data_IF_393283048680
#
_entry.id   IF_393283048680
#
_cell.length_a   1.000
_cell.length_b   1.000
_cell.length_c   1.000
_cell.angle_alpha   90.00
_cell.angle_beta   90.00
_cell.angle_gamma   90.00
#
_symmetry.space_group_name_H-M   'P 1'
#
loop_
_entity.id
_entity.type
_entity.pdbx_description
1 polymer ?
#
# COMPACT_ATOMS: atom_id res chain seq x y z
N UNK A 1 -43.03 24.26 -44.83
CA UNK A 1 -42.94 24.86 -43.38
C UNK A 1 -43.07 23.33 -42.82
N UNK A 2 -41.91 23.17 -41.98
CA UNK A 2 -41.11 24.48 -41.29
C UNK A 2 -40.27 23.37 -40.45
N UNK A 3 -39.05 24.00 -40.32
CA UNK A 3 -37.61 23.67 -39.66
C UNK A 3 -37.28 23.33 -38.66
N UNK A 4 -36.10 22.63 -38.39
CA UNK A 4 -35.32 22.31 -37.14
C UNK A 4 -35.57 21.60 -36.05
N UNK A 5 -34.83 20.79 -35.01
CA UNK A 5 -33.93 21.60 -34.36
C UNK A 5 -32.87 19.99 -34.30
N UNK A 6 -31.59 19.56 -35.15
CA UNK A 6 -31.03 18.94 -34.18
C UNK A 6 -29.87 19.93 -33.54
N UNK A 7 -30.21 20.03 -32.07
CA UNK A 7 -29.15 20.55 -31.31
C UNK A 7 -29.19 20.09 -30.15
N UNK A 8 -27.69 20.22 -29.71
CA UNK A 8 -27.27 20.23 -28.04
C UNK A 8 -27.62 19.19 -26.31
N UNK A 9 -26.83 18.24 -26.52
CA UNK A 9 -26.66 17.99 -25.45
C UNK A 9 -26.78 18.96 -24.65
N UNK A 10 -26.93 18.85 -23.21
CA UNK A 10 -26.30 19.29 -21.79
C UNK A 10 -25.75 18.43 -21.25
N UNK A 11 -24.26 18.31 -21.31
CA UNK A 11 -23.56 17.54 -20.23
C UNK A 11 -23.49 18.03 -19.45
N UNK A 12 -24.63 17.51 -18.56
CA UNK A 12 -24.75 17.05 -17.42
C UNK A 12 -23.37 17.39 -16.37
N UNK A 13 -23.60 17.99 -14.96
CA UNK A 13 -22.25 18.23 -14.04
C UNK A 13 -22.37 16.64 -14.25
N UNK A 14 -21.01 16.46 -13.94
CA UNK A 14 -20.25 15.21 -13.60
C UNK A 14 -20.21 15.18 -12.14
N UNK A 15 -21.55 15.16 -11.19
CA UNK A 15 -22.03 14.83 -10.02
C UNK A 15 -21.27 14.56 -9.11
N UNK A 16 -19.76 14.78 -9.00
CA UNK A 16 -19.07 14.36 -8.33
C UNK A 16 -19.99 13.84 -6.89
N UNK A 17 -20.45 12.75 -6.46
CA UNK A 17 -21.45 12.44 -5.10
C UNK A 17 -20.48 13.23 -3.65
N UNK A 18 -21.14 13.99 -3.70
CA UNK A 18 -20.47 14.86 -2.10
C UNK A 18 -20.11 13.49 -0.86
N UNK A 19 -20.94 12.22 -0.73
CA UNK A 19 -20.39 11.03 0.15
C UNK A 19 -19.32 10.60 0.26
N UNK A 20 -18.58 10.91 -1.07
CA UNK A 20 -17.12 10.34 -0.90
C UNK A 20 -15.97 10.80 -0.58
N UNK A 21 -16.49 12.04 -0.92
CA UNK A 21 -15.24 13.25 -0.88
C UNK A 21 -14.53 13.48 1.00
N UNK A 22 -14.94 13.30 1.73
CA UNK A 22 -15.10 13.17 2.90
C UNK A 22 -14.00 11.87 3.47
N UNK A 23 -14.49 10.88 2.67
CA UNK A 23 -14.08 9.15 2.65
C UNK A 23 -12.80 9.64 2.21
N UNK A 24 -11.99 10.04 1.19
CA UNK A 24 -11.19 10.83 0.63
C UNK A 24 -10.20 11.58 1.28
N UNK A 25 -10.81 12.58 1.76
CA UNK A 25 -9.88 13.35 2.50
C UNK A 25 -9.47 12.43 4.13
N UNK A 26 -9.71 11.80 4.54
CA UNK A 26 -10.05 10.88 5.28
C UNK A 26 -8.89 9.66 5.20
N UNK A 27 -8.74 8.73 4.29
CA UNK A 27 -7.73 8.09 4.16
C UNK A 27 -6.60 8.43 3.63
N UNK A 28 -6.76 9.54 2.18
CA UNK A 28 -5.51 10.32 2.52
C UNK A 28 -5.06 11.13 3.57
N UNK A 29 -5.53 11.80 4.36
CA UNK A 29 -4.77 12.04 6.22
C UNK A 29 -4.31 10.68 6.91
N UNK A 30 -4.95 10.16 6.80
CA UNK A 30 -4.44 8.65 7.62
C UNK A 30 -2.91 7.84 6.63
N UNK A 31 -3.54 8.05 5.54
CA UNK A 31 -1.80 7.18 5.02
C UNK A 31 -0.93 8.44 5.04
N UNK A 32 -0.82 9.75 4.94
CA UNK A 32 0.19 10.69 5.17
C UNK A 32 0.65 10.60 6.62
N UNK A 33 -0.65 10.59 8.05
CA UNK A 33 0.13 10.05 9.16
C UNK A 33 0.89 9.13 8.67
N UNK A 34 0.61 8.00 9.09
CA UNK A 34 1.19 6.70 8.77
C UNK A 34 2.17 6.60 8.23
N UNK A 35 2.61 7.30 6.61
CA UNK A 35 4.03 7.13 5.98
C UNK A 35 4.80 8.15 7.01
N UNK A 36 4.29 9.27 7.61
CA UNK A 36 5.66 9.64 8.37
C UNK A 36 5.79 9.66 10.29
N UNK A 37 5.17 8.47 10.67
CA UNK A 37 5.31 7.93 11.37
C UNK A 37 6.45 6.58 11.10
N UNK A 38 6.05 6.22 9.78
CA UNK A 38 6.73 4.75 9.14
C UNK A 38 8.27 5.67 8.93
N UNK A 39 8.52 6.97 8.22
CA UNK A 39 9.43 7.34 7.88
C UNK A 39 10.46 7.84 9.21
N UNK A 40 9.92 8.31 9.75
CA UNK A 40 10.38 8.63 11.36
C UNK A 40 11.19 7.10 11.57
N UNK A 41 10.79 6.24 11.93
CA UNK A 41 10.84 4.83 12.18
C UNK A 41 12.60 4.45 11.43
N UNK A 42 12.37 4.64 9.96
CA UNK A 42 13.02 4.26 9.07
C UNK A 42 14.19 5.37 9.31
N UNK A 43 14.10 6.37 9.61
CA UNK A 43 15.36 7.83 9.85
C UNK A 43 15.78 6.83 10.78
N UNK A 44 15.22 6.78 12.11
CA UNK A 44 15.54 6.51 13.86
C UNK A 44 16.43 4.83 13.25
N UNK A 45 15.96 3.85 12.38
CA UNK A 45 16.81 3.06 12.39
C UNK A 45 17.69 2.78 11.60
N UNK A 46 17.78 4.05 10.67
CA UNK A 46 19.14 4.38 9.71
C UNK A 46 20.24 4.87 10.67
N UNK A 47 19.83 5.81 11.57
CA UNK A 47 20.50 6.57 12.33
C UNK A 47 21.25 5.42 13.54
N UNK A 48 21.06 4.76 13.73
CA UNK A 48 20.99 3.77 14.65
C UNK A 48 21.94 2.37 13.89
N UNK A 49 21.85 2.44 12.65
CA UNK A 49 22.69 1.32 12.09
C UNK A 49 23.97 0.54 12.37
N UNK A 50 24.63 1.96 12.88
CA UNK A 50 25.72 2.11 13.09
C UNK A 50 26.55 1.58 14.54
N UNK A 51 25.91 1.74 14.71
CA UNK A 51 26.11 1.41 16.66
C UNK A 51 25.89 -0.12 16.78
N UNK A 52 26.15 -0.71 17.20
CA UNK A 52 26.64 -2.18 17.90
C UNK A 52 25.65 -2.03 19.11
N UNK A 53 25.11 -1.05 19.23
CA UNK A 53 25.17 -1.05 21.14
C UNK A 53 23.72 -1.19 21.54
N UNK A 54 23.66 -2.84 22.11
CA UNK A 54 22.52 -3.22 22.82
C UNK A 54 21.91 -1.70 23.89
N UNK A 55 20.62 -1.48 23.78
CA UNK A 55 19.84 -1.12 24.48
C UNK A 55 19.25 0.33 24.32
N UNK A 56 17.47 0.02 23.52
CA UNK A 56 17.39 1.79 22.84
C UNK A 56 16.02 1.51 23.80
N UNK A 57 15.30 2.07 24.60
CA UNK A 57 14.11 1.79 25.43
C UNK A 57 12.87 2.21 23.99
N UNK A 58 11.49 1.33 24.58
CA UNK A 58 10.55 1.53 23.79
C UNK A 58 10.53 2.57 23.22
N UNK A 59 10.45 2.88 21.74
CA UNK A 59 10.27 4.44 21.55
C UNK A 59 8.81 5.31 22.51
N UNK A 60 8.39 6.07 22.51
CA UNK A 60 7.22 6.61 23.13
C UNK A 60 6.67 7.29 21.66
N UNK A 61 7.19 7.14 20.65
CA UNK A 61 6.91 7.32 19.24
C UNK A 61 6.15 6.53 18.42
N UNK A 62 5.78 5.50 19.27
CA UNK A 62 4.75 4.09 18.84
C UNK A 62 3.23 5.57 17.87
N UNK A 63 3.34 4.74 16.82
CA UNK A 63 2.29 4.98 15.61
C UNK A 63 0.85 4.57 16.78
N UNK A 64 -0.16 5.51 16.29
CA UNK A 64 -1.27 5.04 17.41
C UNK A 64 -2.29 4.15 16.23
N UNK A 65 -2.00 2.96 17.01
CA UNK A 65 -2.77 1.58 16.63
C UNK A 65 -4.17 2.00 15.98
N UNK A 66 -4.89 2.95 17.01
CA UNK A 66 -5.97 3.16 16.06
C UNK A 66 -6.19 4.10 15.02
N UNK A 67 -5.05 4.54 14.08
CA UNK A 67 -4.89 5.10 12.64
C UNK A 67 -4.92 3.99 11.82
N UNK A 68 -4.09 2.87 12.32
CA UNK A 68 -3.91 1.66 11.25
C UNK A 68 -5.37 0.96 11.18
N UNK A 69 -6.11 0.67 12.13
CA UNK A 69 -7.23 -0.15 12.26
C UNK A 69 -8.11 0.67 11.17
N UNK A 70 -8.33 2.06 11.44
CA UNK A 70 -9.74 2.75 10.69
C UNK A 70 -9.25 2.79 9.50
N UNK A 71 -7.94 3.47 9.01
CA UNK A 71 -7.58 3.34 7.35
C UNK A 71 -8.16 1.92 6.78
N UNK A 72 -7.24 0.58 7.75
CA UNK A 72 -7.86 -0.89 7.21
C UNK A 72 -9.14 -0.98 6.89
N UNK A 73 -9.89 -0.76 8.11
CA UNK A 73 -11.35 -1.02 8.54
C UNK A 73 -12.35 -0.13 7.21
N UNK A 74 -11.78 1.12 6.88
CA UNK A 74 -12.21 1.77 5.65
C UNK A 74 -12.17 1.07 3.96
N UNK A 75 -10.63 0.75 3.74
CA UNK A 75 -10.20 -0.07 3.01
C UNK A 75 -10.96 -1.12 2.41
N UNK A 76 -11.01 -2.25 3.62
CA UNK A 76 -11.61 -3.13 3.83
C UNK A 76 -13.39 -2.87 3.09
N UNK A 77 -13.97 -2.01 4.10
CA UNK A 77 -15.34 -1.84 3.20
C UNK A 77 -15.74 -1.32 2.24
N UNK A 78 -14.38 -0.96 1.54
CA UNK A 78 -14.34 -0.30 0.27
C UNK A 78 -14.28 -1.57 -1.18
N UNK A 79 -13.21 -1.88 -0.62
CA UNK A 79 -13.10 -3.17 -1.36
C UNK A 79 -13.89 -4.54 -1.60
N UNK A 80 -15.00 -4.45 -0.37
CA UNK A 80 -15.97 -5.29 -0.10
C UNK A 80 -16.93 -4.46 -1.07
N UNK A 81 -17.15 -3.67 -0.99
CA UNK A 81 -18.25 -2.96 -1.56
C UNK A 81 -18.42 -3.10 -2.81
N UNK A 82 -17.10 -2.67 -3.09
CA UNK A 82 -16.75 -2.72 -4.87
C UNK A 82 -16.90 -4.47 -5.52
N UNK A 83 -16.73 -5.32 -4.65
CA UNK A 83 -16.95 -6.44 -4.85
C UNK A 83 -18.35 -7.19 -5.16
N UNK A 84 -18.85 -6.91 -3.83
CA UNK A 84 -20.51 -7.03 -3.79
C UNK A 84 -21.71 -6.52 -4.65
N UNK A 85 -21.30 -5.43 -5.21
CA UNK A 85 -22.18 -4.98 -5.59
C UNK A 85 -21.98 -4.83 -6.82
N UNK A 86 -20.83 -5.62 -7.36
CA UNK A 86 -20.01 -5.42 -9.45
C UNK A 86 -20.41 -4.66 -9.95
N UNK A 87 -19.55 -3.30 -8.85
CA UNK A 87 -19.81 -2.20 -9.76
C UNK A 87 -18.95 -1.82 -11.07
N UNK A 88 -19.90 -0.92 -11.82
CA UNK A 88 -18.98 -0.81 -13.09
C UNK A 88 -18.16 0.56 -13.00
N UNK A 89 -17.24 0.39 -13.89
CA UNK A 89 -15.85 1.86 -13.85
C UNK A 89 -16.50 2.99 -13.09
N UNK A 90 -17.63 3.56 -13.41
CA UNK A 90 -18.32 5.08 -13.18
C UNK A 90 -18.45 5.51 -11.71
N UNK A 91 -18.06 4.67 -10.92
CA UNK A 91 -18.78 5.04 -9.44
C UNK A 91 -18.30 5.58 -9.14
N UNK A 92 -18.39 6.72 -7.81
CA UNK A 92 -17.74 7.51 -7.01
C UNK A 92 -17.02 6.38 -5.90
N UNK A 93 -17.41 5.26 -5.80
CA UNK A 93 -16.83 4.47 -4.66
C UNK A 93 -15.13 3.86 -5.42
N UNK A 94 -15.55 3.21 -7.03
CA UNK A 94 -14.34 3.00 -7.80
C UNK A 94 -13.67 3.90 -7.66
N UNK A 95 -14.03 5.33 -8.33
CA UNK A 95 -12.48 6.35 -8.28
C UNK A 95 -12.35 6.68 -6.50
N UNK A 96 -13.08 6.64 -5.84
CA UNK A 96 -12.26 6.65 -4.47
C UNK A 96 -11.23 5.71 -4.14
N UNK A 97 -11.41 4.37 -4.47
CA UNK A 97 -10.45 3.13 -4.32
C UNK A 97 -9.61 3.40 -5.19
N UNK A 98 -9.43 3.96 -6.68
CA UNK A 98 -8.60 4.12 -7.06
C UNK A 98 -7.33 5.03 -7.26
N UNK A 99 -8.00 6.58 -6.10
CA UNK A 99 -7.34 7.45 -5.70
C UNK A 99 -6.67 7.20 -4.30
N UNK A 100 -7.21 5.96 -3.61
CA UNK A 100 -6.52 5.65 -2.49
C UNK A 100 -5.15 4.75 -2.75
N UNK A 101 -5.43 4.01 -3.58
CA UNK A 101 -4.44 2.76 -4.65
C UNK A 101 -3.62 3.28 -5.00
N UNK A 102 -3.67 4.42 -5.42
CA UNK A 102 -2.72 5.71 -6.54
C UNK A 102 -1.73 5.80 -5.31
N UNK A 103 -2.23 6.21 -4.05
CA UNK A 103 -1.21 6.76 -3.45
C UNK A 103 -0.79 6.00 -2.45
N UNK A 104 -1.61 4.88 -2.19
CA UNK A 104 -0.78 3.74 -1.37
C UNK A 104 0.54 2.96 -1.80
N UNK A 105 0.10 2.40 -2.99
CA UNK A 105 0.84 1.22 -3.97
C UNK A 105 2.36 2.24 -4.13
N UNK A 106 2.23 3.41 -4.44
CA UNK A 106 3.82 4.21 -4.60
C UNK A 106 4.48 4.37 -3.32
N UNK A 107 3.89 4.23 -2.50
CA UNK A 107 4.40 4.19 -0.87
C UNK A 107 4.69 3.58 -0.15
N UNK A 108 4.48 2.06 -0.73
CA UNK A 108 4.44 0.92 -0.63
C UNK A 108 5.61 0.70 -1.17
N UNK A 109 6.04 1.06 -2.49
CA UNK A 109 7.17 0.66 -3.21
C UNK A 109 8.24 1.22 -2.56
N UNK A 110 8.08 2.44 -2.28
CA UNK A 110 8.94 3.88 -0.75
C UNK A 110 9.79 2.61 -0.31
N UNK A 111 8.71 1.89 0.76
CA UNK A 111 8.64 1.63 2.26
C UNK A 111 9.76 0.29 1.71
N UNK A 112 9.14 -0.45 0.48
CA UNK A 112 10.01 -2.03 0.17
C UNK A 112 11.52 -1.69 -0.18
N UNK A 113 11.71 -0.15 -1.23
CA UNK A 113 13.20 0.01 -1.53
C UNK A 113 13.46 0.26 -0.23
N UNK A 114 13.26 1.39 0.59
CA UNK A 114 14.24 1.54 1.67
C UNK A 114 14.47 0.49 2.44
N UNK A 115 13.63 -0.34 2.69
CA UNK A 115 13.80 -1.81 3.55
C UNK A 115 15.29 -2.45 2.95
N UNK A 116 15.19 -2.69 1.63
CA UNK A 116 16.09 -3.36 0.62
C UNK A 116 17.27 -2.41 1.19
N UNK A 117 16.94 -1.24 1.07
CA UNK A 117 18.70 -0.76 0.53
C UNK A 117 19.54 -0.56 2.67
N UNK A 118 18.14 -0.25 3.34
CA UNK A 118 19.09 -0.81 4.67
C UNK A 118 19.40 -2.34 5.02
N UNK A 119 18.99 -3.35 4.73
CA UNK A 119 19.36 -4.23 4.52
C UNK A 119 20.69 -4.59 3.84
N UNK A 120 20.80 -3.80 2.91
CA UNK A 120 22.07 -3.91 1.96
C UNK A 120 23.23 -3.38 2.89
N UNK A 121 22.83 -2.38 3.16
CA UNK A 121 23.64 -1.26 3.95
C UNK A 121 24.33 -2.08 4.86
N UNK A 122 23.54 -2.59 6.08
CA UNK A 122 23.54 -3.60 7.23
C UNK A 122 22.47 -4.83 7.18
N UNK A 123 23.68 -5.82 6.90
CA UNK A 123 23.38 -6.97 6.31
C UNK A 123 23.04 -7.80 7.72
N UNK A 124 21.33 -8.05 7.62
CA UNK A 124 20.95 -8.51 8.94
C UNK A 124 21.24 -9.16 9.96
N UNK A 125 22.00 -8.20 10.76
CA UNK A 125 22.40 -7.78 11.93
C UNK A 125 20.65 -7.85 13.13
N UNK A 126 20.69 -9.05 13.60
CA UNK A 126 19.70 -9.49 14.95
C UNK A 126 18.93 -8.06 15.09
N UNK A 127 19.70 -6.97 15.53
CA UNK A 127 18.27 -5.94 16.13
C UNK A 127 18.05 -5.27 14.92
N UNK A 128 18.53 -4.74 13.55
CA UNK A 128 17.87 -4.32 12.46
C UNK A 128 16.78 -4.91 11.94
N UNK A 129 17.28 -6.07 11.75
CA UNK A 129 15.91 -7.12 11.11
C UNK A 129 14.77 -7.14 11.70
N UNK A 130 15.20 -7.32 13.42
CA UNK A 130 13.75 -7.12 13.55
C UNK A 130 13.42 -5.77 14.36
N UNK A 131 13.47 -4.75 14.29
CA UNK A 131 13.40 -3.80 14.36
C UNK A 131 12.79 -3.40 13.01
N UNK A 132 13.48 -3.58 11.81
CA UNK A 132 12.64 -3.56 10.03
C UNK A 132 11.53 -4.17 10.18
N UNK A 133 11.68 -5.01 10.49
CA UNK A 133 10.71 -6.77 10.71
C UNK A 133 9.09 -5.68 11.47
N UNK A 134 9.38 -5.05 12.78
CA UNK A 134 7.93 -4.27 13.16
C UNK A 134 8.17 -3.11 12.39
N UNK A 135 8.65 -2.10 11.98
CA UNK A 135 8.47 -0.90 11.01
C UNK A 135 7.63 -1.01 9.54
N UNK A 136 8.14 -2.43 8.96
CA UNK A 136 7.21 -2.44 7.81
C UNK A 136 5.86 -3.36 8.18
N UNK A 137 5.96 -4.24 9.27
CA UNK A 137 4.23 -4.62 9.34
C UNK A 137 3.21 -3.68 10.67
N UNK A 138 3.75 -2.96 10.95
CA UNK A 138 3.05 -1.69 11.31
C UNK A 138 3.03 -0.56 9.88
N UNK A 139 3.38 -0.76 9.23
CA UNK A 139 3.42 0.58 8.26
C UNK A 139 2.09 -0.06 7.33
N UNK A 140 1.71 0.83 6.55
CA UNK A 140 0.83 0.68 5.49
C UNK A 140 0.89 -0.70 4.53
N UNK A 141 1.80 -0.29 4.30
CA UNK A 141 2.42 -1.56 2.95
C UNK A 141 2.19 -3.34 3.39
N UNK A 142 3.23 -3.10 5.13
CA UNK A 142 2.92 -4.47 5.82
C UNK A 142 1.34 -5.07 5.78
N UNK A 143 0.93 -4.06 6.27
CA UNK A 143 -0.29 -3.87 7.19
C UNK A 143 -1.99 -4.25 5.85
N UNK A 144 -1.35 -3.46 4.74
CA UNK A 144 -3.01 -3.54 4.19
C UNK A 144 -2.16 -4.19 2.67
N UNK A 145 -1.26 -4.13 1.99
CA UNK A 145 -1.37 -4.55 0.49
C UNK A 145 -1.75 -6.05 0.15
N UNK A 146 -1.05 -7.29 1.46
CA UNK A 146 -1.49 -8.36 1.17
C UNK A 146 -3.29 -8.44 0.53
N UNK A 147 -3.84 -8.08 1.36
CA UNK A 147 -5.20 -7.71 1.28
C UNK A 147 -5.58 -6.80 0.09
N UNK A 148 -5.16 -6.26 -0.18
CA UNK A 148 -5.50 -5.15 -1.41
C UNK A 148 -5.40 -6.27 -2.49
N UNK A 149 -4.22 -6.95 -3.09
CA UNK A 149 -3.61 -7.85 -4.05
C UNK A 149 -4.88 -8.82 -4.05
N UNK A 150 -5.01 -9.43 -3.17
CA UNK A 150 -6.21 -10.67 -3.14
C UNK A 150 -7.27 -10.25 -3.29
N UNK A 151 -7.31 -8.56 -2.94
CA UNK A 151 -9.16 -8.62 -3.13
C UNK A 151 -9.36 -8.03 -4.86
N UNK A 152 -8.43 -7.52 -5.24
CA UNK A 152 -7.69 -6.92 -6.62
C UNK A 152 -8.13 -7.78 -8.34
N UNK A 153 -7.49 -9.33 -7.45
CA UNK A 153 -7.89 -10.83 -7.77
C UNK A 153 -9.39 -11.10 -8.14
N UNK A 154 -10.00 -10.87 -7.20
CA UNK A 154 -11.09 -10.98 -7.19
C UNK A 154 -12.50 -10.06 -7.83
N UNK A 155 -12.01 -8.37 -8.10
CA UNK A 155 -12.55 -7.41 -8.65
C UNK A 155 -12.71 -7.70 -10.14
N UNK A 156 -13.60 -6.81 -10.81
CA UNK A 156 -13.67 -7.02 -12.21
C UNK A 156 -12.11 -6.36 -12.77
N UNK A 157 -12.04 -6.76 -14.17
CA UNK A 157 -10.78 -6.64 -15.29
C UNK A 157 -11.03 -4.76 -15.14
N UNK A 158 -12.05 -3.95 -15.19
CA UNK A 158 -11.91 -3.02 -15.62
C UNK A 158 -11.72 -2.11 -14.78
N UNK A 159 -12.04 -2.55 -13.03
CA UNK A 159 -11.41 -1.76 -11.92
C UNK A 159 -10.07 -2.08 -11.57
N UNK A 160 -9.29 -3.36 -12.04
CA UNK A 160 -8.20 -3.57 -11.66
C UNK A 160 -7.46 -3.05 -12.62
N UNK A 161 -7.38 -2.77 -13.87
CA UNK A 161 -6.32 -2.22 -15.43
C UNK A 161 -5.87 -1.54 -15.02
N UNK A 162 -6.53 0.24 -14.54
CA UNK A 162 -5.72 1.43 -13.99
C UNK A 162 -4.78 1.36 -12.89
N UNK A 163 -5.04 0.37 -12.36
CA UNK A 163 -3.88 0.00 -11.11
C UNK A 163 -2.77 -0.96 -11.56
N UNK A 164 -2.40 -1.73 -12.52
CA UNK A 164 -1.92 -2.23 -13.26
C UNK A 164 -0.20 -1.80 -13.20
N UNK A 165 -0.36 -0.61 -13.72
CA UNK A 165 1.05 0.19 -14.15
C UNK A 165 1.86 0.14 -12.33
N UNK A 166 1.10 0.60 -11.44
CA UNK A 166 1.36 0.81 -9.76
C UNK A 166 1.57 -0.44 -9.16
N UNK A 167 0.85 -1.38 -9.96
CA UNK A 167 1.13 -2.97 -9.00
C UNK A 167 2.59 -4.00 -9.76
N UNK A 168 2.87 -3.63 -10.99
CA UNK A 168 3.95 -3.71 -11.52
C UNK A 168 5.23 -2.95 -11.35
N UNK A 169 5.44 -1.63 -11.00
CA UNK A 169 6.07 -1.02 -10.39
C UNK A 169 6.90 -1.53 -8.88
N UNK A 170 5.53 -2.19 -8.41
CA UNK A 170 5.92 -2.44 -6.85
C UNK A 170 7.05 -4.19 -6.75
N UNK A 171 6.28 -4.58 -8.01
CA UNK A 171 7.09 -6.05 -8.13
C UNK A 171 8.95 -5.88 -8.09
N UNK A 172 9.59 -4.85 -8.49
CA UNK A 172 10.96 -5.04 -8.14
C UNK A 172 11.59 -4.67 -6.95
N UNK A 173 10.98 -3.67 -5.73
CA UNK A 173 11.38 -3.48 -4.38
C UNK A 173 11.46 -4.96 -3.83
N UNK A 174 10.28 -5.33 -4.19
CA UNK A 174 9.38 -6.25 -3.28
C UNK A 174 9.97 -7.77 -3.55
N UNK A 175 10.39 -8.13 -4.56
CA UNK A 175 11.47 -9.18 -4.78
C UNK A 175 13.21 -9.12 -4.41
N UNK A 176 13.55 -7.88 -4.69
CA UNK A 176 14.82 -7.37 -4.28
C UNK A 176 14.72 -7.42 -2.73
N UNK A 177 13.28 -7.23 -1.85
CA UNK A 177 13.43 -7.14 -0.51
C UNK A 177 13.09 -8.61 0.04
N UNK A 178 12.73 -9.82 -0.58
CA UNK A 178 12.41 -10.99 -0.80
C UNK A 178 13.62 -11.76 -1.06
N UNK A 179 14.43 -11.38 -1.73
CA UNK A 179 15.97 -12.48 -1.65
C UNK A 179 16.96 -11.69 -0.66
N UNK A 180 16.43 -10.31 0.35
CA UNK A 180 17.52 -10.23 1.04
C UNK A 180 17.36 -11.23 2.96
N UNK A 181 16.44 -11.31 2.45
CA UNK A 181 15.36 -12.20 3.73
C UNK A 181 16.37 -13.38 3.40
N UNK A 182 16.52 -14.05 5.20
CA UNK A 182 17.00 -15.05 5.58
C UNK A 182 16.21 -16.19 5.20
N UNK A 183 14.85 -16.43 5.30
CA UNK A 183 13.89 -17.35 4.54
C UNK A 183 14.15 -17.80 2.95
N UNK A 184 14.42 -16.99 2.28
CA UNK A 184 14.63 -17.07 0.91
C UNK A 184 15.68 -17.82 0.07
N UNK A 185 16.74 -17.29 1.32
CA UNK A 185 18.20 -18.35 1.01
C UNK A 185 17.86 -19.94 1.08
N UNK A 186 16.56 -20.36 2.52
CA UNK A 186 16.12 -21.34 2.30
C UNK A 186 15.44 -22.00 1.45
N UNK A 187 14.62 -21.39 0.83
CA UNK A 187 13.77 -21.27 -0.14
C UNK A 187 14.44 -21.56 -1.62
N UNK A 188 15.37 -21.04 -1.96
CA UNK A 188 16.12 -21.20 -3.06
C UNK A 188 16.49 -22.66 -2.61
N UNK A 189 17.51 -23.16 -2.32
CA UNK A 189 18.12 -24.01 -1.71
C UNK A 189 16.88 -25.17 -1.85
N UNK A 190 15.37 -25.74 -1.40
CA UNK A 190 14.73 -26.17 -1.64
C UNK A 190 13.93 -26.21 -3.22
N UNK A 191 14.53 -24.92 -4.16
CA UNK A 191 13.63 -24.85 -5.38
C UNK A 191 14.48 -25.49 -6.10
N UNK A 192 15.79 -25.90 -5.94
CA UNK A 192 17.18 -26.16 -6.69
C UNK A 192 17.25 -27.55 -6.36
N UNK A 193 16.23 -28.58 -5.45
CA UNK A 193 16.14 -29.74 -5.38
C UNK A 193 14.89 -30.61 -5.95
N UNK A 194 14.33 -29.83 -6.36
CA UNK A 194 13.19 -30.60 -7.10
C UNK A 194 13.23 -31.27 -8.24
N UNK A 195 13.26 -32.61 -8.35
CA UNK A 195 13.18 -33.64 -9.28
C UNK A 195 12.80 -33.21 -10.49
N UNK A 196 13.34 -32.86 -12.14
CA UNK A 196 13.41 -32.63 -13.15
C UNK A 196 12.19 -33.60 -13.45
#
# INVERSE_FOLDING_TARGET
MGYGNLSDQPYGPQTCHPDTHLAEILMKTLLRNLGFYTDQAFGELEKNSDKYLLGTSPSENSQPAHLHELLCSLQKQLLAFCHINNITENSSSVALLHKHLQLLLPHATDIYSRSANLLKESPWNGSVGEKLRDVIYVSAAGSMLCQIVNSLLLLPVSVARPLLSHLLDLLPPLDCLNRLLPAAALLEDQELQWPL
#
